data_IF_598373110849
#
_entry.id   IF_598373110849
#
_cell.length_a   1.000
_cell.length_b   1.000
_cell.length_c   1.000
_cell.angle_alpha   90.00
_cell.angle_beta   90.00
_cell.angle_gamma   90.00
#
_symmetry.space_group_name_H-M   'P 1'
#
loop_
_entity.id
_entity.type
_entity.pdbx_description
1 polymer ?
#
# COMPACT_ATOMS: atom_id res chain seq x y z
N UNK A 1 19.12 -2.92 7.38
CA UNK A 1 18.41 -4.17 7.86
C UNK A 1 19.47 -5.02 7.67
N UNK A 2 19.58 -6.08 8.84
CA UNK A 2 20.67 -7.43 9.02
C UNK A 2 19.92 -8.01 7.74
N UNK A 3 20.19 -9.21 7.36
CA UNK A 3 19.96 -10.07 6.41
C UNK A 3 19.05 -11.19 7.24
N UNK A 4 19.58 -11.05 8.36
CA UNK A 4 19.04 -12.41 9.07
C UNK A 4 17.36 -11.98 9.66
N UNK A 5 17.21 -10.56 9.85
CA UNK A 5 15.85 -10.54 10.44
C UNK A 5 15.17 -10.36 8.69
N UNK A 6 15.67 -10.01 7.69
CA UNK A 6 14.75 -9.69 6.68
C UNK A 6 13.90 -11.05 6.34
N UNK A 7 14.96 -12.66 6.71
CA UNK A 7 14.65 -14.09 6.40
C UNK A 7 13.66 -14.36 7.19
N UNK A 8 13.58 -14.01 8.77
CA UNK A 8 13.50 -14.35 10.13
C UNK A 8 11.96 -13.79 10.37
N UNK A 9 12.73 -12.13 10.84
CA UNK A 9 11.18 -11.31 11.18
C UNK A 9 10.49 -10.81 10.27
N UNK A 10 10.50 -10.26 9.25
CA UNK A 10 9.93 -9.87 8.16
C UNK A 10 8.63 -10.82 7.66
N UNK A 11 9.50 -12.39 7.18
CA UNK A 11 8.41 -13.06 6.90
C UNK A 11 7.60 -13.67 7.81
N UNK A 12 7.67 -13.33 8.94
CA UNK A 12 6.65 -13.90 10.42
C UNK A 12 5.77 -12.80 10.30
N UNK A 13 6.21 -11.69 10.32
CA UNK A 13 5.35 -10.88 10.23
C UNK A 13 4.34 -10.34 9.42
N UNK A 14 4.80 -10.75 7.65
CA UNK A 14 4.03 -10.48 6.79
C UNK A 14 3.59 -11.50 6.75
N UNK A 15 3.55 -13.05 7.27
CA UNK A 15 2.69 -14.12 6.99
C UNK A 15 1.58 -13.90 8.58
N UNK A 16 1.88 -13.33 9.72
CA UNK A 16 0.99 -12.89 10.64
C UNK A 16 0.13 -12.29 10.06
N UNK A 17 0.24 -10.57 9.22
CA UNK A 17 -0.68 -9.77 8.10
C UNK A 17 -1.45 -10.46 7.89
N UNK A 18 -1.24 -11.34 7.13
CA UNK A 18 -2.25 -11.92 5.79
C UNK A 18 -2.99 -13.32 6.53
N UNK A 19 -2.47 -13.88 7.48
CA UNK A 19 -3.45 -14.39 7.89
C UNK A 19 -4.27 -14.27 9.59
N UNK A 20 -3.75 -13.15 10.09
CA UNK A 20 -4.61 -12.92 11.30
C UNK A 20 -5.79 -11.66 11.33
N UNK A 21 -5.19 -10.90 10.01
CA UNK A 21 -5.92 -9.65 9.44
C UNK A 21 -7.52 -10.45 9.08
N UNK A 22 -8.43 -10.28 9.81
CA UNK A 22 -9.64 -10.50 9.88
C UNK A 22 -10.64 -10.70 8.64
N UNK A 23 -10.50 -8.93 8.07
CA UNK A 23 -11.03 -9.05 6.85
C UNK A 23 -10.17 -9.78 5.39
N UNK A 24 -9.10 -9.97 5.50
CA UNK A 24 -8.62 -10.48 4.68
C UNK A 24 -9.17 -12.07 4.63
N UNK A 25 -8.92 -12.74 5.70
CA UNK A 25 -9.65 -14.31 5.92
C UNK A 25 -10.87 -14.27 5.95
N UNK A 26 -11.53 -13.57 5.83
CA UNK A 26 -12.89 -13.45 5.56
C UNK A 26 -13.20 -13.45 4.01
N UNK A 27 -12.74 -12.50 3.65
CA UNK A 27 -13.18 -12.69 1.88
C UNK A 27 -12.35 -14.03 1.69
N UNK A 28 -11.32 -14.48 2.03
CA UNK A 28 -10.96 -15.87 1.43
C UNK A 28 -11.83 -17.20 2.07
N UNK A 29 -12.42 -16.75 2.91
CA UNK A 29 -13.58 -17.90 3.32
C UNK A 29 -14.47 -17.62 2.73
N UNK A 30 -15.14 -16.61 2.66
CA UNK A 30 -16.30 -16.07 1.89
C UNK A 30 -16.19 -16.89 0.20
N UNK A 31 -15.24 -17.16 -0.26
CA UNK A 31 -15.02 -17.60 -1.68
C UNK A 31 -15.69 -18.86 -1.70
N UNK A 32 -16.24 -18.66 -3.23
CA UNK A 32 -17.18 -20.18 -3.58
C UNK A 32 -16.04 -21.26 -3.65
N UNK A 33 -15.21 -21.51 -3.80
CA UNK A 33 -14.38 -22.54 -3.40
C UNK A 33 -13.00 -22.56 -3.01
N UNK A 34 -12.21 -23.87 -2.32
CA UNK A 34 -10.98 -23.48 -1.87
C UNK A 34 -10.13 -22.81 -3.24
N UNK A 35 -10.25 -23.54 -4.63
CA UNK A 35 -9.31 -23.05 -5.85
C UNK A 35 -9.63 -21.63 -6.32
N UNK A 36 -11.15 -21.07 -5.63
CA UNK A 36 -11.06 -19.70 -5.95
C UNK A 36 -10.71 -18.70 -5.04
N UNK A 37 -10.65 -19.32 -4.01
CA UNK A 37 -10.11 -18.56 -3.10
C UNK A 37 -8.26 -18.20 -3.19
N UNK A 38 -7.64 -19.51 -3.72
CA UNK A 38 -6.04 -19.71 -3.78
C UNK A 38 -6.31 -18.25 -5.18
N UNK A 39 -6.86 -18.66 -6.26
CA UNK A 39 -6.50 -17.96 -7.28
C UNK A 39 -6.76 -16.52 -6.80
N UNK A 40 -7.85 -15.80 -6.00
CA UNK A 40 -7.69 -14.82 -5.55
C UNK A 40 -6.54 -14.05 -5.07
N UNK A 41 -6.03 -15.25 -4.31
CA UNK A 41 -4.54 -15.01 -3.04
C UNK A 41 -3.71 -14.84 -4.83
N UNK A 42 -3.28 -15.60 -5.62
CA UNK A 42 -2.38 -15.39 -6.56
C UNK A 42 -2.57 -13.91 -7.06
N UNK A 43 -3.55 -13.63 -7.49
CA UNK A 43 -3.62 -12.43 -8.13
C UNK A 43 -3.70 -11.31 -7.07
N UNK A 44 -3.92 -10.77 -5.82
CA UNK A 44 -3.61 -10.23 -5.34
C UNK A 44 -2.16 -10.04 -5.35
N UNK A 45 -1.06 -11.22 -4.88
CA UNK A 45 -0.05 -11.28 -5.10
C UNK A 45 0.51 -10.59 -6.14
N UNK A 46 0.86 -10.90 -7.01
CA UNK A 46 0.56 -10.49 -8.23
C UNK A 46 0.21 -8.71 -8.22
N UNK A 47 -0.39 -8.36 -7.88
CA UNK A 47 -1.21 -6.98 -7.93
C UNK A 47 -0.21 -6.18 -6.89
N UNK A 48 0.79 -6.77 -5.99
CA UNK A 48 1.18 -6.32 -4.81
C UNK A 48 2.80 -6.11 -5.34
N UNK A 49 3.46 -6.57 -6.56
CA UNK A 49 4.76 -6.66 -7.18
C UNK A 49 4.50 -5.16 -7.76
N UNK A 50 3.40 -4.18 -8.16
CA UNK A 50 3.29 -3.20 -8.87
C UNK A 50 3.39 -1.89 -7.66
N UNK A 51 2.78 -2.53 -6.18
CA UNK A 51 3.41 -1.61 -4.91
C UNK A 51 4.73 -0.73 -4.91
N UNK A 52 5.83 -1.67 -5.12
CA UNK A 52 7.23 -0.48 -5.05
C UNK A 52 7.41 0.46 -6.65
N UNK A 53 7.01 0.09 -7.48
CA UNK A 53 6.97 0.85 -8.58
C UNK A 53 5.70 2.01 -8.54
N UNK A 54 4.39 2.09 -7.46
CA UNK A 54 4.03 3.09 -7.60
C UNK A 54 3.93 4.05 -6.55
N UNK A 55 4.91 3.51 -5.44
CA UNK A 55 5.03 3.82 -3.81
C UNK A 55 6.38 4.51 -3.57
N UNK A 56 7.21 3.71 -4.07
CA UNK A 56 8.47 3.00 -3.45
C UNK A 56 9.20 4.52 -4.82
N UNK A 57 9.54 4.05 -6.29
CA UNK A 57 10.06 5.11 -7.18
C UNK A 57 9.48 6.46 -6.85
N UNK A 58 8.23 6.99 -6.92
CA UNK A 58 8.23 8.24 -6.43
C UNK A 58 8.63 9.13 -5.35
N UNK A 59 8.46 8.14 -4.15
CA UNK A 59 9.43 8.56 -3.14
C UNK A 59 10.60 9.02 -3.23
N UNK A 60 11.85 7.95 -3.75
CA UNK A 60 13.09 8.02 -4.22
C UNK A 60 13.13 9.45 -5.09
N UNK A 61 12.57 9.50 -5.94
CA UNK A 61 12.34 10.87 -7.50
C UNK A 61 12.61 11.86 -6.32
N UNK A 62 10.99 12.11 -4.90
CA UNK A 62 10.56 13.35 -4.72
C UNK A 62 12.18 13.09 -3.63
N UNK A 63 12.83 12.64 -2.72
CA UNK A 63 14.17 12.30 -2.05
C UNK A 63 15.22 13.41 -2.82
N UNK A 64 15.06 13.02 -4.21
CA UNK A 64 16.40 13.18 -4.87
C UNK A 64 16.13 15.28 -5.42
N UNK A 65 14.81 15.42 -5.63
CA UNK A 65 14.31 16.54 -6.21
C UNK A 65 14.29 17.77 -4.75
N UNK A 66 13.63 17.19 -3.58
CA UNK A 66 13.54 18.17 -2.59
C UNK A 66 13.96 18.12 -1.04
N UNK A 67 15.85 17.81 -1.26
CA UNK A 67 16.20 17.62 -0.36
C UNK A 67 16.13 18.47 1.10
N UNK A 68 15.01 19.83 1.21
CA UNK A 68 15.10 20.50 2.18
C UNK A 68 13.44 20.85 2.63
N UNK A 69 13.22 19.61 2.61
CA UNK A 69 11.27 19.21 2.80
C UNK A 69 11.51 19.35 4.20
N UNK A 70 10.42 20.42 5.01
CA UNK A 70 10.21 20.11 6.39
C UNK A 70 9.80 19.17 7.45
N UNK A 71 9.18 18.31 6.45
CA UNK A 71 8.68 16.82 6.86
C UNK A 71 8.94 15.54 5.62
N UNK A 72 9.21 14.82 5.93
CA UNK A 72 9.57 13.50 4.75
C UNK A 72 8.56 13.17 4.26
N UNK A 73 7.25 13.12 5.15
CA UNK A 73 5.74 12.66 4.77
C UNK A 73 5.39 13.74 3.18
N UNK A 74 5.74 14.75 3.01
CA UNK A 74 5.27 15.80 2.29
C UNK A 74 5.51 15.76 1.07
N UNK A 75 7.31 14.63 1.10
CA UNK A 75 7.44 14.87 -0.41
C UNK A 75 6.78 14.32 -1.39
N UNK A 76 5.93 13.18 -0.93
CA UNK A 76 4.94 12.41 -2.04
C UNK A 76 3.89 13.41 -2.72
N UNK A 77 3.03 13.88 -1.80
CA UNK A 77 1.93 15.21 -2.18
C UNK A 77 2.87 16.10 -3.26
N UNK A 78 3.90 16.89 -2.81
CA UNK A 78 4.63 17.93 -3.79
C UNK A 78 5.05 17.45 -5.07
N UNK A 79 5.38 16.29 -5.36
CA UNK A 79 5.84 15.67 -6.73
C UNK A 79 4.74 15.59 -6.96
N UNK A 80 3.20 15.13 -6.52
CA UNK A 80 2.20 14.62 -7.42
C UNK A 80 1.83 16.11 -7.96
N UNK A 81 1.91 17.09 -7.08
CA UNK A 81 1.22 18.39 -7.37
C UNK A 81 2.31 19.19 -8.76
N UNK A 82 3.39 19.16 -8.47
CA UNK A 82 4.08 19.43 -9.81
C UNK A 82 4.51 18.76 -10.48
N UNK A 83 3.94 17.43 -11.06
CA UNK A 83 3.82 16.22 -12.14
C UNK A 83 2.95 16.21 -13.08
N UNK A 84 1.54 16.23 -12.02
CA UNK A 84 -0.25 15.75 -12.88
C UNK A 84 -0.47 17.48 -12.77
N UNK A 85 -1.29 17.06 -14.01
CA UNK A 85 -2.11 18.15 -14.59
C UNK A 85 -3.27 18.34 -13.42
N UNK A 86 -3.69 19.48 -13.16
CA UNK A 86 -4.81 20.29 -12.47
C UNK A 86 -5.82 18.62 -12.18
N UNK A 87 -6.81 18.52 -13.31
CA UNK A 87 -7.78 17.48 -12.91
C UNK A 87 -7.70 16.38 -12.38
N UNK A 88 -6.25 15.38 -12.81
CA UNK A 88 -5.39 14.83 -12.15
C UNK A 88 -5.08 14.43 -10.67
N UNK A 89 -4.89 15.56 -10.02
CA UNK A 89 -4.77 16.03 -9.14
C UNK A 89 -5.85 15.80 -8.22
N UNK A 90 -6.96 16.03 -8.74
CA UNK A 90 -8.46 15.89 -7.50
C UNK A 90 -8.33 14.42 -7.80
N UNK A 91 -8.62 14.06 -8.92
CA UNK A 91 -8.40 12.23 -9.28
C UNK A 91 -7.68 11.70 -8.22
N UNK A 92 -6.57 11.84 -8.03
CA UNK A 92 -5.48 11.37 -7.29
C UNK A 92 -5.68 11.85 -5.57
N UNK A 93 -6.10 12.60 -5.44
CA UNK A 93 -6.60 13.29 -3.56
C UNK A 93 -7.63 12.21 -3.33
N UNK A 94 -8.90 11.94 -4.43
CA UNK A 94 -9.86 11.47 -4.07
C UNK A 94 -9.37 9.76 -3.31
N UNK A 95 -8.63 9.01 -4.71
CA UNK A 95 -7.60 8.01 -4.28
C UNK A 95 -7.46 8.33 -3.07
N UNK A 96 -6.33 8.86 -3.02
CA UNK A 96 -5.75 8.99 -0.92
C UNK A 96 -6.86 8.95 -0.12
N UNK A 97 -7.68 9.86 -0.46
CA UNK A 97 -8.94 10.09 0.64
C UNK A 97 -9.83 8.46 1.03
N UNK A 98 -9.99 8.08 -0.16
CA UNK A 98 -10.41 7.05 -0.23
C UNK A 98 -9.70 5.04 0.32
N UNK A 99 -8.24 5.76 0.19
CA UNK A 99 -7.17 4.75 0.91
C UNK A 99 -7.40 4.91 2.36
N UNK A 100 -7.61 6.34 2.47
CA UNK A 100 -7.19 7.06 4.06
C UNK A 100 -8.76 6.58 4.89
N UNK A 101 -10.32 6.86 4.73
CA UNK A 101 -11.51 6.46 4.82
C UNK A 101 -11.45 5.41 5.70
N UNK A 102 -10.77 3.96 4.64
CA UNK A 102 -11.08 2.80 5.44
C UNK A 102 -10.19 2.86 6.86
N UNK A 103 -9.44 3.51 6.93
CA UNK A 103 -8.90 3.58 8.68
C UNK A 103 -9.55 4.08 9.47
N UNK A 104 -10.55 5.03 9.15
CA UNK A 104 -11.22 6.20 10.16
C UNK A 104 -12.62 5.66 10.22
N UNK A 105 -13.41 4.86 9.41
CA UNK A 105 -14.46 3.83 9.53
C UNK A 105 -14.04 2.43 10.61
N UNK A 106 -12.94 2.04 10.73
CA UNK A 106 -12.43 1.25 11.49
C UNK A 106 -12.40 1.74 13.47
N UNK A 107 -11.84 2.96 13.29
CA UNK A 107 -12.00 3.79 14.36
C UNK A 107 -12.78 4.33 14.73
N UNK A 108 -14.19 4.61 14.18
CA UNK A 108 -15.64 4.60 14.53
C UNK A 108 -16.69 3.90 15.03
N UNK A 109 -16.37 2.57 14.91
CA UNK A 109 -16.51 1.43 15.35
C UNK A 109 -15.97 1.02 16.47
#
# INVERSE_FOLDING_TARGET
MPIGAAFTGLILVNTFYWCTNQGIVQRTLASKSLAEGQKGALLTAVLKMLDPLVLVLPGLIAFHLYQDLPKADMAYPTLVNNVLPVPMVGFFGAVLFWCGDQYLQRLSE
#
